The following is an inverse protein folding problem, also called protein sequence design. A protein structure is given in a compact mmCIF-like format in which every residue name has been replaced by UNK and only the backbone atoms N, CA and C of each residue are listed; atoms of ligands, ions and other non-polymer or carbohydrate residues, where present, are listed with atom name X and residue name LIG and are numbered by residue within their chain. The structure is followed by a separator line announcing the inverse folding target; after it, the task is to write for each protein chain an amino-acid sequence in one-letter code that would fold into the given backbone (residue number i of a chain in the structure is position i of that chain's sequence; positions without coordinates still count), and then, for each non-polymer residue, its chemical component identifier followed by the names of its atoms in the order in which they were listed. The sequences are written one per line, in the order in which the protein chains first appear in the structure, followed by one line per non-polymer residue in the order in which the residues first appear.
data_IF_019826141858
#
_entry.id   IF_019826141858
#
_cell.length_a   1.000
_cell.length_b   1.000
_cell.length_c   1.000
_cell.angle_alpha   90.00
_cell.angle_beta   90.00
_cell.angle_gamma   90.00
#
_symmetry.space_group_name_H-M   'P 1'
#
loop_
_entity.id
_entity.type
_entity.pdbx_description
1 polymer ?
#
# COMPACT_ATOMS: atom_id res chain seq x y z
N UNK A 1 22.61 6.44 2.06
CA UNK A 1 22.43 7.72 1.76
C UNK A 1 20.84 8.09 1.64
N UNK A 2 20.79 9.62 2.05
CA UNK A 2 19.44 9.88 1.55
C UNK A 2 18.81 9.55 0.13
N UNK A 3 19.24 9.22 -0.48
CA UNK A 3 18.80 9.12 -2.35
C UNK A 3 18.86 7.65 -1.91
N UNK A 4 19.21 7.08 -1.37
CA UNK A 4 18.83 5.39 -1.08
C UNK A 4 17.29 4.78 -0.40
N UNK A 5 17.13 6.20 0.82
CA UNK A 5 15.83 6.03 1.39
C UNK A 5 14.43 6.75 0.63
N UNK A 6 15.01 7.54 -0.53
CA UNK A 6 14.24 8.23 -1.22
C UNK A 6 13.85 7.00 -2.29
N UNK A 7 14.75 6.46 -3.00
CA UNK A 7 14.50 5.35 -3.96
C UNK A 7 13.54 4.39 -3.60
N UNK A 8 14.16 3.85 -2.05
CA UNK A 8 13.10 3.16 -1.05
C UNK A 8 11.59 3.38 -1.31
N UNK A 9 11.66 4.55 -0.94
CA UNK A 9 10.12 5.38 -0.68
C UNK A 9 9.72 5.26 -2.07
N UNK A 10 10.24 5.77 -3.10
CA UNK A 10 9.23 5.67 -4.60
C UNK A 10 9.01 4.31 -5.04
N UNK A 11 10.13 3.42 -4.42
CA UNK A 11 9.99 1.64 -4.86
C UNK A 11 8.57 1.04 -4.56
N UNK A 12 8.08 1.61 -3.33
CA UNK A 12 7.38 0.99 -2.04
C UNK A 12 5.78 1.61 -2.38
N UNK A 13 5.89 2.93 -2.73
CA UNK A 13 4.64 3.47 -2.33
C UNK A 13 4.25 4.14 -3.68
N UNK A 14 5.41 4.25 -4.95
CA UNK A 14 5.27 5.05 -5.83
C UNK A 14 5.51 6.53 -5.49
N UNK A 15 5.39 7.76 -6.68
CA UNK A 15 5.72 9.02 -6.57
C UNK A 15 4.81 9.86 -5.87
N UNK A 16 3.62 9.46 -6.13
CA UNK A 16 2.78 10.31 -5.47
C UNK A 16 0.93 9.37 -5.08
N UNK A 17 1.64 8.75 -3.51
CA UNK A 17 0.51 7.83 -3.26
C UNK A 17 -0.59 8.13 -2.80
N UNK A 18 -0.61 9.64 -2.73
CA UNK A 18 -2.02 10.77 -1.70
C UNK A 18 -2.35 11.84 -3.12
N UNK A 19 -3.62 11.88 -3.83
CA UNK A 19 -3.76 12.68 -4.62
C UNK A 19 -4.80 13.62 -4.73
N UNK A 20 -5.43 14.32 -5.07
CA UNK A 20 -7.13 14.95 -5.50
C UNK A 20 -7.48 13.89 -6.88
N UNK A 21 -8.32 13.33 -6.91
CA UNK A 21 -9.27 13.07 -8.00
C UNK A 21 -9.51 13.50 -8.61
N UNK A 22 -9.69 13.64 -10.07
CA UNK A 22 -9.89 14.97 -10.93
C UNK A 22 -11.61 14.81 -11.22
N UNK A 23 -12.24 14.23 -10.41
CA UNK A 23 -13.89 14.04 -10.54
C UNK A 23 -14.51 14.29 -9.67
N UNK A 24 -14.15 14.37 -8.62
CA UNK A 24 -14.56 14.40 -6.98
C UNK A 24 -13.94 15.90 -6.50
N UNK A 25 -12.73 15.84 -6.57
CA UNK A 25 -11.98 17.14 -6.07
C UNK A 25 -11.31 16.03 -4.42
N UNK A 26 -11.90 14.88 -4.53
CA UNK A 26 -11.64 14.16 -3.08
C UNK A 26 -10.26 13.92 -2.80
N UNK A 27 -9.68 13.65 -1.41
CA UNK A 27 -8.14 13.23 -0.86
C UNK A 27 -8.73 11.58 -1.99
N UNK A 28 -7.55 10.84 -2.07
CA UNK A 28 -7.28 9.69 -2.56
C UNK A 28 -5.57 9.08 -2.24
N UNK A 29 -6.06 7.51 -2.03
CA UNK A 29 -4.60 6.91 -1.40
C UNK A 29 -4.24 6.04 -2.78
N UNK A 30 -3.49 5.72 -3.22
CA UNK A 30 -3.24 4.43 -3.78
C UNK A 30 -2.01 4.10 -4.11
N UNK A 31 -1.46 3.18 -3.41
CA UNK A 31 -0.05 2.32 -3.60
C UNK A 31 0.55 2.03 -5.10
N UNK A 32 1.05 2.46 -5.82
CA UNK A 32 1.78 1.56 -7.22
C UNK A 32 3.24 1.49 -6.69
N UNK A 33 3.99 0.35 -6.67
CA UNK A 33 4.66 0.09 -5.99
C UNK A 33 5.73 -0.55 -7.36
N UNK A 34 7.26 0.00 -7.59
CA UNK A 34 8.02 -0.48 -8.42
C UNK A 34 8.89 -1.60 -8.50
N UNK A 35 8.50 -2.84 -7.62
CA UNK A 35 8.83 -3.88 -6.97
C UNK A 35 9.17 -5.12 -8.24
N UNK A 36 10.79 -5.44 -8.07
CA UNK A 36 11.02 -6.58 -8.59
C UNK A 36 10.57 -8.22 -7.60
N UNK A 37 10.21 -9.31 -8.49
CA UNK A 37 9.49 -10.39 -7.90
C UNK A 37 11.21 -10.48 -6.59
N UNK A 38 11.72 -10.33 -6.70
CA UNK A 38 12.92 -11.16 -5.88
C UNK A 38 12.71 -10.44 -4.61
N UNK A 39 12.25 -9.65 -4.38
CA UNK A 39 12.52 -8.87 -3.05
C UNK A 39 11.02 -9.23 -2.48
N UNK A 40 10.42 -10.11 -2.73
CA UNK A 40 9.13 -10.91 -2.07
C UNK A 40 10.00 -11.92 -1.50
N UNK A 41 9.73 -12.21 -0.25
CA UNK A 41 9.46 -13.69 0.55
C UNK A 41 7.91 -14.24 -0.24
N UNK A 42 8.51 -15.80 -0.42
CA UNK A 42 7.50 -16.34 -1.16
C UNK A 42 7.32 -17.42 0.01
N UNK A 43 6.26 -17.44 0.59
CA UNK A 43 5.17 -18.15 1.68
C UNK A 43 4.98 -19.48 1.52
N UNK A 44 4.33 -20.62 1.87
CA UNK A 44 4.61 -21.81 2.27
C UNK A 44 3.17 -22.12 1.10
N UNK A 45 1.85 -21.07 1.33
CA UNK A 45 1.02 -21.20 0.47
C UNK A 45 1.08 -20.60 -0.96
N UNK A 46 2.78 -20.60 -1.43
CA UNK A 46 2.76 -19.85 -2.25
C UNK A 46 2.70 -18.35 -2.69
N UNK A 47 2.09 -17.50 -1.53
CA UNK A 47 1.73 -16.09 -1.93
C UNK A 47 3.50 -15.49 -1.72
N UNK A 48 3.81 -14.59 -2.50
CA UNK A 48 4.81 -13.84 -2.33
C UNK A 48 4.23 -12.36 -1.49
N UNK A 49 4.96 -12.08 -0.79
CA UNK A 49 4.82 -11.24 -0.26
C UNK A 49 5.84 -9.91 0.56
N UNK A 50 5.89 -9.01 0.88
CA UNK A 50 6.83 -8.07 1.11
C UNK A 50 6.24 -7.40 2.26
N UNK A 51 6.81 -6.51 3.09
CA UNK A 51 6.34 -5.45 4.44
C UNK A 51 7.35 -4.51 4.50
N UNK A 52 6.89 -3.22 4.82
CA UNK A 52 7.59 -2.08 4.94
C UNK A 52 6.90 -1.60 6.04
N UNK A 53 7.06 -0.16 6.88
CA UNK A 53 6.51 0.33 7.90
C UNK A 53 6.02 1.88 6.93
N UNK A 54 5.07 2.19 6.92
CA UNK A 54 4.60 3.95 5.83
C UNK A 54 4.72 4.67 7.48
N UNK A 55 5.37 5.76 7.43
CA UNK A 55 5.48 6.68 7.85
C UNK A 55 5.88 6.37 9.38
N UNK A 56 6.77 5.08 9.16
CA UNK A 56 7.10 4.66 10.69
C UNK A 56 6.53 3.95 11.77
N UNK A 57 5.46 3.79 11.28
CA UNK A 57 3.73 3.85 12.62
C UNK A 57 3.33 2.48 11.95
N UNK A 58 2.61 2.48 10.59
CA UNK A 58 2.11 1.69 10.02
C UNK A 58 2.19 0.62 9.43
N UNK A 59 2.20 -0.99 9.28
CA UNK A 59 2.73 -2.24 9.02
C UNK A 59 1.98 -2.45 8.01
N UNK A 60 2.54 -2.51 6.14
CA UNK A 60 2.03 -2.19 5.65
C UNK A 60 2.59 -3.53 4.55
N UNK A 61 1.62 -4.62 4.28
CA UNK A 61 2.17 -5.85 3.96
C UNK A 61 1.23 -5.66 2.56
N UNK A 62 2.40 -6.40 1.57
CA UNK A 62 2.11 -6.52 -0.21
C UNK A 62 1.41 -7.89 0.19
N UNK A 63 1.04 -8.43 -0.42
CA UNK A 63 0.43 -9.92 -1.05
C UNK A 63 0.61 -9.73 -2.72
N UNK A 64 1.39 -10.51 -3.50
CA UNK A 64 1.33 -11.04 -4.88
C UNK A 64 1.34 -12.38 -5.40
N UNK A 65 0.00 -12.48 -5.54
CA UNK A 65 -0.64 -13.62 -5.96
C UNK A 65 -0.10 -14.20 -7.20
N UNK A 66 -0.09 -13.11 -8.14
CA UNK A 66 0.66 -13.22 -9.51
C UNK A 66 1.77 -13.69 -9.91
N UNK A 67 2.50 -13.63 -8.62
CA UNK A 67 3.99 -13.93 -8.73
C UNK A 67 4.99 -13.19 -10.21
N UNK A 68 4.70 -12.16 -10.21
CA UNK A 68 5.39 -11.16 -11.53
C UNK A 68 6.11 -10.21 -10.60
N UNK A 69 6.42 -9.39 -11.32
CA UNK A 69 7.10 -8.07 -10.82
C UNK A 69 6.34 -7.00 -10.73
N UNK A 70 5.84 -6.33 -9.85
CA UNK A 70 4.91 -5.00 -9.19
C UNK A 70 5.47 -3.72 -10.03
N UNK A 71 5.68 -3.72 -11.27
CA UNK A 71 5.99 -2.14 -11.91
C UNK A 71 4.88 -1.58 -12.20
N UNK A 72 4.27 -0.25 -11.44
CA UNK A 72 3.28 0.50 -11.59
C UNK A 72 1.96 -0.46 -11.78
N UNK A 73 1.87 -1.43 -11.07
CA UNK A 73 0.41 -2.35 -11.08
C UNK A 73 -0.16 -1.62 -10.10
N UNK A 74 -1.30 -1.24 -10.54
CA UNK A 74 -2.46 -0.67 -9.27
C UNK A 74 -2.68 -2.07 -8.53
N UNK A 75 -2.87 -1.89 -6.99
CA UNK A 75 -3.93 -3.29 -6.21
C UNK A 75 -5.35 -3.67 -7.02
N UNK A 76 -5.40 -4.70 -6.17
CA UNK A 76 -7.14 -5.50 -6.90
C UNK A 76 -7.85 -5.00 -5.78
N UNK A 77 -7.55 -4.76 -4.42
CA UNK A 77 -8.07 -4.45 -3.30
C UNK A 77 -6.94 -4.09 -1.84
N UNK A 78 -7.48 -3.48 -0.83
CA UNK A 78 -6.78 -3.34 0.38
C UNK A 78 -8.00 -3.88 1.48
N UNK A 79 -7.12 -3.86 2.81
CA UNK A 79 -7.79 -4.07 3.98
C UNK A 79 -7.01 -3.41 5.24
N UNK A 80 -7.72 -2.42 5.75
CA UNK A 80 -6.86 -1.33 6.58
C UNK A 80 -7.62 -1.79 7.87
N UNK A 81 -6.60 -2.09 8.80
CA UNK A 81 -6.75 -2.43 10.04
C UNK A 81 -7.04 -1.34 11.45
N UNK A 82 -7.46 -0.32 11.50
CA UNK A 82 -7.57 0.37 12.60
C UNK A 82 -7.30 -0.34 14.50
N UNK A 83 -6.50 0.85 15.02
CA UNK A 83 -6.05 -0.16 16.28
C UNK A 83 -7.41 0.01 17.21
N UNK A 84 -8.23 0.28 17.03
CA UNK A 84 -9.39 -0.25 17.71
C UNK A 84 -10.45 -1.32 17.23
N UNK A 85 -9.59 -2.36 16.21
CA UNK A 85 -10.04 -3.62 16.50
C UNK A 85 -10.94 -3.46 14.87
N UNK A 86 -11.23 -2.31 14.26
CA UNK A 86 -11.96 -2.05 13.38
C UNK A 86 -11.05 -1.99 11.78
N UNK A 87 -11.87 -3.24 11.19
CA UNK A 87 -11.05 -3.77 9.86
C UNK A 87 -12.07 -2.78 8.73
N UNK A 88 -11.12 -2.02 7.66
CA UNK A 88 -11.94 -1.94 6.18
C UNK A 88 -11.51 -2.38 5.29
N UNK A 89 -12.38 -3.17 4.55
CA UNK A 89 -12.10 -3.25 2.99
C UNK A 89 -12.77 -2.63 1.80
N UNK A 90 -11.55 -2.63 1.31
CA UNK A 90 -11.40 -1.63 -0.16
C UNK A 90 -11.79 -2.44 -1.27
N UNK A 91 -12.59 -2.40 -2.43
CA UNK A 91 -12.12 -3.17 -3.36
C UNK A 91 -11.67 -1.84 -4.43
N UNK A 92 -11.06 -2.45 -5.26
CA UNK A 92 -10.01 -1.59 -6.37
C UNK A 92 -9.00 -0.87 -6.20
N UNK A 93 -8.31 -0.46 -6.57
CA UNK A 93 -6.97 0.44 -6.89
C UNK A 93 -6.82 1.31 -5.93
N UNK A 94 -7.83 1.98 -5.27
CA UNK A 94 -7.49 3.60 -4.53
C UNK A 94 -8.55 3.22 -2.89
N UNK A 95 -8.07 3.80 -2.30
CA UNK A 95 -8.69 3.93 -1.09
C UNK A 95 -9.53 5.52 -1.05
N UNK A 96 -10.31 5.55 -0.45
CA UNK A 96 -11.31 6.93 -0.43
C UNK A 96 -10.90 7.87 0.89
N UNK A 97 -11.13 8.90 0.44
CA UNK A 97 -10.75 10.26 1.04
C UNK A 97 -11.03 9.86 3.08
N UNK A 98 -11.79 9.64 3.35
CA UNK A 98 -11.93 9.51 4.62
C UNK A 98 -10.50 8.64 5.27
N UNK A 99 -10.72 7.67 4.73
CA UNK A 99 -9.65 6.65 5.80
C UNK A 99 -8.24 7.08 4.64
N UNK A 100 -8.32 7.65 3.38
CA UNK A 100 -6.79 8.10 3.17
C UNK A 100 -6.14 9.37 3.50
N UNK A 101 -7.13 9.96 4.16
CA UNK A 101 -6.82 11.02 5.53
C UNK A 101 -6.67 10.64 7.01
N UNK A 102 -7.02 9.41 6.92
CA UNK A 102 -6.65 9.11 8.47
C UNK A 102 -5.25 8.59 8.22
N UNK A 103 -5.16 7.37 7.46
CA UNK A 103 -3.46 7.08 6.71
C UNK A 103 -2.87 8.51 6.81
N UNK A 104 -3.11 9.12 6.29
CA UNK A 104 -2.06 10.73 5.53
C UNK A 104 -1.06 10.90 7.10
N UNK A 105 -2.08 11.11 7.85
CA UNK A 105 -2.20 11.54 8.92
C UNK A 105 -1.94 10.94 10.48
N UNK A 106 -1.76 9.59 10.13
CA UNK A 106 -1.24 8.18 10.83
C UNK A 106 -2.62 8.53 12.30
N UNK A 107 -3.30 8.46 12.13
CA UNK A 107 -4.59 8.41 13.44
C UNK A 107 -5.18 7.01 13.51
N UNK A 108 -5.02 6.76 13.77
CA UNK A 108 -5.60 5.18 14.30
C UNK A 108 -5.41 4.14 13.37
N UNK A 109 -4.57 4.42 12.43
CA UNK A 109 -4.46 3.35 11.95
C UNK A 109 -3.43 2.15 12.07
N UNK A 110 -3.64 1.03 12.22
CA UNK A 110 -2.48 -0.09 12.48
C UNK A 110 -1.83 -0.65 11.48
N UNK A 111 -2.27 -1.46 10.71
CA UNK A 111 -2.11 -1.74 9.28
C UNK A 111 -2.71 -1.70 7.88
N UNK A 112 -2.12 -2.23 7.00
CA UNK A 112 -2.82 -1.81 5.75
C UNK A 112 -2.01 -3.71 4.76
N UNK A 113 -3.17 -4.15 4.47
CA UNK A 113 -2.93 -5.44 3.85
C UNK A 113 -3.16 -4.83 2.45
N UNK A 114 -2.63 -4.89 1.17
CA UNK A 114 -2.42 -4.52 -0.39
C UNK A 114 -2.47 -5.97 -0.81
N UNK A 115 -3.16 -5.79 -1.71
CA UNK A 115 -3.32 -7.42 -2.67
C UNK A 115 -3.49 -6.99 -4.19
N UNK A 116 -2.59 -7.80 -4.63
CA UNK A 116 -2.21 -8.00 -6.30
C UNK A 116 -2.17 -9.43 -6.89
N UNK A 117 -3.11 -9.52 -7.59
CA UNK A 117 -4.27 -10.48 -8.47
C UNK A 117 -4.04 -10.48 -9.62
#
# INVERSE_FOLDING_TARGET
TAEHLNMWTLMMLGPHPFYTSPDDRSLRMQLKPALPLWLFRINDDGTATVQFQLFGYIAVTYYNTRRTDLFHVAPSRYEIGLRDGTTHHVDGGSVSSDLADKIRRVVFVDYIHVYFE
#
